data_IF_715755629937
#
_entry.id   IF_715755629937
#
_cell.length_a   1.000
_cell.length_b   1.000
_cell.length_c   1.000
_cell.angle_alpha   90.00
_cell.angle_beta   90.00
_cell.angle_gamma   90.00
#
_symmetry.space_group_name_H-M   'P 1'
#
loop_
_entity.id
_entity.type
_entity.pdbx_description
1 polymer ?
#
# COMPACT_ATOMS: atom_id res chain seq x y z
N UNK A 1 -15.82 39.37 41.18
CA UNK A 1 -15.16 38.10 42.02
C UNK A 1 -16.08 36.66 41.21
N UNK A 2 -14.94 36.09 39.76
CA UNK A 2 -15.91 35.25 39.14
C UNK A 2 -15.33 33.66 40.09
N UNK A 3 -16.36 33.30 40.68
CA UNK A 3 -16.48 32.27 41.27
C UNK A 3 -15.86 31.18 40.58
N UNK A 4 -15.11 30.12 41.64
CA UNK A 4 -14.21 29.81 41.99
C UNK A 4 -14.48 28.59 40.91
N UNK A 5 -16.37 27.66 40.78
CA UNK A 5 -16.59 27.06 40.73
C UNK A 5 -16.96 27.00 38.81
N UNK A 6 -17.04 28.36 38.53
CA UNK A 6 -17.11 28.53 36.77
C UNK A 6 -16.46 29.08 36.38
N UNK A 7 -14.97 28.81 37.06
CA UNK A 7 -13.52 29.13 36.54
C UNK A 7 -13.14 27.68 36.33
N UNK A 8 -13.09 26.62 36.72
CA UNK A 8 -13.35 25.17 36.93
C UNK A 8 -13.74 24.21 36.13
N UNK A 9 -15.35 25.05 35.62
CA UNK A 9 -16.09 24.34 34.85
C UNK A 9 -15.50 24.52 33.37
N UNK A 10 -15.52 26.05 33.11
CA UNK A 10 -14.56 26.00 31.95
C UNK A 10 -13.20 25.78 31.31
N UNK A 11 -12.53 25.80 32.65
CA UNK A 11 -11.29 24.90 32.45
C UNK A 11 -11.63 23.17 32.05
N UNK A 12 -12.38 22.89 32.50
CA UNK A 12 -12.78 21.77 32.67
C UNK A 12 -13.18 21.02 30.79
N UNK A 13 -13.94 22.30 30.71
CA UNK A 13 -14.98 21.75 29.01
C UNK A 13 -13.71 21.97 28.04
N UNK A 14 -12.60 22.76 28.06
CA UNK A 14 -11.48 23.34 27.62
C UNK A 14 -10.75 21.85 27.20
N UNK A 15 -10.90 21.16 28.18
CA UNK A 15 -10.15 19.45 28.47
C UNK A 15 -10.80 18.15 27.38
N UNK A 16 -11.67 18.41 27.01
CA UNK A 16 -12.96 17.54 26.12
C UNK A 16 -12.91 17.70 24.58
N UNK A 17 -12.77 19.25 24.25
CA UNK A 17 -13.23 19.25 22.94
C UNK A 17 -11.25 19.30 22.60
N UNK A 18 -11.28 18.61 21.42
CA UNK A 18 -10.01 17.88 20.89
C UNK A 18 -9.02 19.44 20.07
N UNK A 19 -10.13 19.91 19.05
CA UNK A 19 -9.54 21.30 18.79
C UNK A 19 -9.66 22.21 19.55
N UNK A 20 -10.05 22.54 20.79
CA UNK A 20 -9.79 23.89 21.65
C UNK A 20 -8.64 23.67 22.48
N UNK A 21 -8.39 21.77 22.62
CA UNK A 21 -7.13 22.14 23.45
C UNK A 21 -5.76 21.83 21.78
N UNK A 22 -6.12 21.53 20.91
CA UNK A 22 -5.04 21.68 20.03
C UNK A 22 -4.64 23.07 19.99
N UNK A 23 -5.20 24.26 19.24
CA UNK A 23 -5.29 25.56 19.23
C UNK A 23 -4.64 26.34 20.73
N UNK A 24 -4.99 25.87 22.14
CA UNK A 24 -4.71 26.25 23.22
C UNK A 24 -3.07 25.38 23.26
N UNK A 25 -2.58 24.61 22.81
CA UNK A 25 -1.40 23.74 22.72
C UNK A 25 -0.49 24.52 21.90
N UNK A 26 -1.01 24.86 20.50
CA UNK A 26 -0.12 26.00 20.02
C UNK A 26 0.35 27.07 20.35
N UNK A 27 -0.81 27.91 20.82
CA UNK A 27 -0.73 29.17 21.38
C UNK A 27 -0.17 29.42 22.39
N UNK A 28 0.14 27.96 23.34
CA UNK A 28 1.16 28.37 24.46
C UNK A 28 2.57 27.90 24.15
N UNK A 29 2.43 26.77 23.10
CA UNK A 29 4.16 26.95 22.64
C UNK A 29 4.05 27.84 21.67
N UNK A 30 3.62 28.60 21.29
CA UNK A 30 4.25 29.64 19.94
C UNK A 30 4.76 31.22 21.25
N UNK A 31 3.56 31.11 22.34
CA UNK A 31 3.84 32.20 23.53
C UNK A 31 5.31 31.97 24.38
N UNK A 32 5.61 30.66 24.61
CA UNK A 32 6.58 29.71 25.45
C UNK A 32 8.09 29.98 24.23
N UNK A 33 8.11 29.56 22.78
CA UNK A 33 9.03 29.26 22.14
C UNK A 33 9.49 30.89 21.67
N UNK A 34 8.59 31.62 21.00
CA UNK A 34 8.71 32.78 20.77
C UNK A 34 8.63 33.37 21.53
N UNK A 35 7.82 33.75 22.25
CA UNK A 35 7.57 34.78 23.81
C UNK A 35 8.51 35.12 24.03
N UNK A 36 9.44 33.71 24.87
CA UNK A 36 10.83 33.81 25.66
C UNK A 36 11.89 34.44 25.27
N UNK A 37 12.28 34.09 24.09
CA UNK A 37 13.19 34.67 23.17
C UNK A 37 13.22 36.03 23.25
N UNK A 38 11.40 36.63 22.72
CA UNK A 38 11.61 38.18 22.16
C UNK A 38 11.46 38.87 23.19
N UNK A 39 11.38 38.32 24.67
CA UNK A 39 11.40 38.95 26.22
C UNK A 39 13.23 39.17 26.46
N UNK A 40 13.78 38.33 26.03
CA UNK A 40 15.13 38.39 26.24
C UNK A 40 15.80 39.51 25.91
N UNK A 41 15.23 39.30 23.81
CA UNK A 41 16.37 40.24 23.67
C UNK A 41 14.98 42.33 23.55
N UNK A 42 14.47 41.63 23.86
CA UNK A 42 13.56 43.65 24.23
C UNK A 42 14.43 44.25 25.15
N UNK A 43 14.58 43.21 26.61
CA UNK A 43 15.21 43.65 27.53
C UNK A 43 16.67 44.63 27.66
N UNK A 44 17.65 43.28 26.61
CA UNK A 44 19.16 43.86 26.24
C UNK A 44 18.81 44.73 24.78
N UNK A 45 18.48 44.76 23.68
CA UNK A 45 18.17 45.56 22.40
C UNK A 45 17.29 46.64 22.44
N UNK A 46 16.59 46.64 23.53
CA UNK A 46 15.21 47.67 23.18
C UNK A 46 13.76 46.97 22.26
N UNK A 47 12.94 47.68 22.14
CA UNK A 47 11.67 46.89 21.84
C UNK A 47 11.44 46.78 20.50
N UNK A 48 12.07 47.31 19.46
CA UNK A 48 11.64 47.55 17.85
C UNK A 48 13.35 46.77 16.94
N UNK A 49 14.61 46.70 18.29
CA UNK A 49 15.30 45.88 17.22
C UNK A 49 14.92 44.39 18.23
N UNK A 50 14.66 44.37 19.23
CA UNK A 50 14.27 43.09 19.71
C UNK A 50 12.91 42.30 19.10
N UNK A 51 12.09 43.13 18.88
CA UNK A 51 10.81 42.13 17.68
C UNK A 51 11.49 42.03 16.47
N UNK A 52 12.04 42.81 16.04
CA UNK A 52 12.40 42.46 14.09
C UNK A 52 13.57 41.23 14.00
N UNK A 53 14.38 40.90 15.55
CA UNK A 53 15.41 39.51 15.48
C UNK A 53 14.66 38.15 15.60
N UNK A 54 13.89 38.77 16.61
CA UNK A 54 12.81 37.74 17.42
C UNK A 54 12.03 36.71 16.52
N UNK A 55 10.85 38.36 15.37
CA UNK A 55 10.68 37.72 14.33
C UNK A 55 11.52 37.00 13.33
N UNK A 56 12.92 37.71 12.79
CA UNK A 56 13.80 36.81 12.12
C UNK A 56 13.84 35.16 12.13
N UNK A 57 14.46 35.31 13.86
CA UNK A 57 14.88 34.18 14.40
C UNK A 57 13.10 33.04 14.03
N UNK A 58 11.81 33.60 14.15
CA UNK A 58 11.07 32.54 14.06
C UNK A 58 10.53 32.57 12.71
N UNK A 59 10.45 33.28 11.95
CA UNK A 59 10.00 32.80 10.01
C UNK A 59 11.25 32.13 9.62
N UNK A 60 12.91 32.10 10.36
CA UNK A 60 14.04 31.27 9.92
C UNK A 60 14.03 29.91 10.40
N UNK A 61 13.40 30.07 11.65
CA UNK A 61 12.93 28.27 12.08
C UNK A 61 12.01 27.98 10.79
N UNK A 62 10.45 28.49 11.35
CA UNK A 62 9.66 27.68 9.82
C UNK A 62 9.90 27.58 8.64
N UNK A 63 11.02 28.37 8.36
CA UNK A 63 11.30 28.01 6.99
C UNK A 63 12.25 26.83 6.94
N UNK A 64 13.12 26.12 7.95
CA UNK A 64 13.90 25.43 8.11
C UNK A 64 12.77 23.98 8.46
N UNK A 65 11.54 24.18 9.58
CA UNK A 65 10.64 23.40 9.40
C UNK A 65 9.87 22.96 8.39
N UNK A 66 9.48 24.14 7.19
CA UNK A 66 8.78 23.92 6.39
C UNK A 66 9.43 23.33 4.94
N UNK A 67 11.47 23.43 4.70
CA UNK A 67 11.42 22.71 3.74
C UNK A 67 11.64 21.13 4.39
N UNK A 68 11.62 20.91 5.55
CA UNK A 68 11.89 19.50 6.24
C UNK A 68 10.13 19.04 6.05
N UNK A 69 9.34 19.69 6.48
CA UNK A 69 7.39 19.18 6.10
C UNK A 69 7.27 19.18 4.59
N UNK A 70 7.68 19.92 3.82
CA UNK A 70 7.73 19.52 2.31
C UNK A 70 8.51 18.19 1.76
N UNK A 71 9.70 18.16 1.94
CA UNK A 71 10.86 17.48 1.46
C UNK A 71 9.75 15.93 1.97
N UNK A 72 9.45 15.67 3.23
CA UNK A 72 9.58 14.36 3.52
C UNK A 72 7.51 14.24 3.83
N UNK A 73 7.23 15.22 3.32
CA UNK A 73 5.45 15.17 3.33
C UNK A 73 4.51 14.70 4.88
N UNK A 74 5.79 15.30 5.82
CA UNK A 74 5.14 15.21 7.44
C UNK A 74 4.74 16.58 7.75
N UNK A 75 4.06 16.49 9.05
CA UNK A 75 3.90 17.67 9.63
C UNK A 75 2.57 18.55 9.21
N UNK A 76 2.47 19.53 8.50
CA UNK A 76 1.11 20.29 7.85
C UNK A 76 0.77 19.94 6.53
N UNK A 77 0.34 18.15 6.25
CA UNK A 77 0.07 17.61 4.83
C UNK A 77 -1.37 18.32 4.67
N UNK A 78 -1.45 18.13 3.34
CA UNK A 78 -2.84 17.84 2.62
C UNK A 78 -3.21 16.59 2.66
N UNK A 79 -4.35 16.22 1.12
CA UNK A 79 -4.65 15.10 1.26
C UNK A 79 -4.15 13.90 0.64
N UNK A 80 -4.15 12.82 1.50
CA UNK A 80 -3.42 11.48 0.98
C UNK A 80 -3.47 11.17 -0.40
N UNK A 81 -3.02 10.37 -0.95
CA UNK A 81 -3.74 10.09 -2.32
C UNK A 81 -4.34 8.86 -2.08
N UNK A 82 -5.25 8.64 -2.70
CA UNK A 82 -6.22 7.76 -2.58
C UNK A 82 -6.72 7.26 -3.93
N UNK A 83 -7.31 6.03 -4.20
CA UNK A 83 -7.86 5.23 -5.59
C UNK A 83 -8.77 5.55 -5.51
N UNK A 84 -9.79 6.65 -6.68
CA UNK A 84 -11.00 7.23 -6.77
C UNK A 84 -11.10 6.36 -8.08
N UNK A 85 -12.51 5.68 -8.04
CA UNK A 85 -13.41 4.48 -9.27
C UNK A 85 -13.85 5.51 -10.02
N UNK A 86 -13.09 5.63 -10.87
CA UNK A 86 -13.76 6.22 -12.24
C UNK A 86 -14.77 5.76 -13.33
N UNK A 87 -14.76 4.44 -13.17
CA UNK A 87 -15.66 3.35 -14.25
C UNK A 87 -15.86 2.35 -13.72
N UNK A 88 -16.78 1.37 -14.07
CA UNK A 88 -17.17 0.01 -13.67
C UNK A 88 -17.81 -0.18 -15.56
N UNK A 89 -17.21 -1.39 -15.79
CA UNK A 89 -17.07 -1.71 -16.87
C UNK A 89 -17.33 -3.66 -16.95
N UNK A 90 -18.48 -3.77 -17.89
CA UNK A 90 -19.06 -5.12 -17.87
C UNK A 90 -18.63 -5.67 -18.92
N UNK A 91 -18.04 -7.18 -18.66
CA UNK A 91 -17.55 -8.02 -19.76
C UNK A 91 -16.07 -7.62 -20.52
N UNK A 92 -16.42 -6.92 -21.59
CA UNK A 92 -15.62 -6.55 -22.64
C UNK A 92 -14.88 -5.23 -22.71
N UNK A 93 -13.54 -5.02 -22.15
CA UNK A 93 -13.11 -4.16 -21.81
C UNK A 93 -12.95 -3.05 -22.72
N UNK A 94 -13.13 -3.51 -24.34
CA UNK A 94 -13.17 -2.66 -25.39
C UNK A 94 -13.86 -1.38 -25.20
N UNK A 95 -15.35 -1.52 -24.77
CA UNK A 95 -16.80 -0.66 -24.62
C UNK A 95 -16.00 0.27 -23.86
N UNK A 96 -14.58 0.27 -22.71
CA UNK A 96 -14.57 1.63 -22.41
C UNK A 96 -14.28 3.05 -23.19
N UNK A 97 -13.99 4.02 -22.85
CA UNK A 97 -14.39 5.25 -23.35
C UNK A 97 -12.69 5.78 -23.19
N UNK A 98 -12.24 5.17 -21.99
CA UNK A 98 -10.30 5.46 -21.66
C UNK A 98 -9.53 4.92 -22.44
N UNK A 99 -8.33 5.25 -22.10
CA UNK A 99 -7.04 4.27 -22.31
C UNK A 99 -7.05 2.76 -22.13
N UNK A 100 -8.38 2.35 -20.95
CA UNK A 100 -8.14 0.81 -20.44
C UNK A 100 -9.37 -0.10 -21.79
N UNK A 101 -9.50 0.46 -22.77
CA UNK A 101 -10.24 0.05 -24.15
C UNK A 101 -8.68 -0.78 -24.78
N UNK A 102 -7.87 -0.26 -24.81
CA UNK A 102 -6.95 -0.81 -25.15
C UNK A 102 -6.17 -2.44 -24.90
N UNK A 103 -6.78 -2.40 -23.09
CA UNK A 103 -6.69 -3.61 -22.67
C UNK A 103 -7.66 -4.95 -23.01
N UNK A 104 -8.75 -4.48 -23.94
CA UNK A 104 -9.52 -5.27 -23.99
C UNK A 104 -9.55 -5.55 -26.01
N UNK A 105 -8.42 -4.71 -26.26
CA UNK A 105 -8.34 -5.21 -27.85
C UNK A 105 -7.77 -6.38 -27.92
N UNK A 106 -8.24 -7.13 -28.98
CA UNK A 106 -7.85 -8.72 -29.62
C UNK A 106 -6.33 -8.39 -29.72
N UNK A 107 -5.77 -7.60 -29.19
CA UNK A 107 -3.80 -7.27 -29.69
C UNK A 107 -3.22 -8.53 -28.48
N UNK A 108 -3.99 -8.76 -26.93
CA UNK A 108 -3.54 -9.29 -26.26
C UNK A 108 -3.43 -10.54 -25.82
N UNK A 109 -2.36 -11.21 -25.34
CA UNK A 109 -1.48 -12.49 -25.22
C UNK A 109 -2.21 -12.50 -23.49
N UNK A 110 -2.93 -13.47 -22.85
CA UNK A 110 -3.24 -13.65 -21.53
C UNK A 110 -3.06 -14.88 -21.43
N UNK A 111 -1.93 -15.80 -21.39
CA UNK A 111 -1.75 -17.31 -21.15
C UNK A 111 -1.82 -17.49 -19.45
N UNK A 112 -3.29 -18.64 -19.33
CA UNK A 112 -3.77 -18.74 -17.76
C UNK A 112 -2.28 -19.21 -17.24
N UNK A 113 -2.83 -18.31 -15.71
CA UNK A 113 -1.36 -18.89 -14.74
C UNK A 113 -0.85 -20.13 -14.73
N UNK A 114 -1.77 -21.26 -14.49
CA UNK A 114 -1.82 -22.65 -14.25
C UNK A 114 -0.75 -23.11 -15.49
N UNK A 115 -0.93 -22.73 -16.86
CA UNK A 115 -0.30 -23.07 -17.86
C UNK A 115 1.08 -22.53 -17.80
N UNK A 116 1.43 -21.40 -17.57
CA UNK A 116 2.58 -20.72 -17.41
C UNK A 116 3.60 -21.37 -16.58
N UNK A 117 2.84 -21.64 -15.21
CA UNK A 117 3.56 -22.60 -14.51
C UNK A 117 4.17 -24.32 -14.55
N UNK A 118 2.86 -24.89 -15.43
CA UNK A 118 3.29 -26.08 -15.84
C UNK A 118 4.51 -25.95 -17.48
N UNK A 119 4.67 -24.58 -18.25
CA UNK A 119 6.00 -24.55 -18.82
C UNK A 119 6.71 -24.65 -18.47
N UNK A 120 7.14 -23.75 -17.77
CA UNK A 120 8.50 -23.43 -16.85
C UNK A 120 8.84 -24.29 -15.97
N UNK A 121 7.62 -24.53 -15.18
CA UNK A 121 8.13 -25.65 -13.79
C UNK A 121 7.13 -26.80 -13.92
N UNK A 122 7.59 -28.20 -14.86
CA UNK A 122 7.09 -29.29 -15.27
C UNK A 122 6.84 -29.88 -13.91
N UNK A 123 5.68 -30.76 -13.40
CA UNK A 123 5.41 -31.35 -12.39
C UNK A 123 5.75 -30.78 -11.37
N UNK A 124 5.70 -29.28 -10.74
CA UNK A 124 5.43 -28.47 -9.61
C UNK A 124 4.20 -28.61 -8.69
N UNK A 125 3.35 -28.59 -9.77
CA UNK A 125 1.83 -29.18 -9.54
C UNK A 125 1.71 -30.27 -9.00
N UNK A 126 2.08 -31.26 -8.89
CA UNK A 126 1.67 -32.79 -9.01
C UNK A 126 2.46 -33.62 -7.96
N UNK A 127 3.36 -32.74 -7.22
CA UNK A 127 3.76 -33.47 -6.16
C UNK A 127 4.58 -32.80 -4.94
N UNK A 128 4.76 -32.87 -3.69
CA UNK A 128 5.22 -32.26 -2.69
C UNK A 128 6.65 -32.00 -2.93
N UNK A 129 7.12 -30.91 -2.65
CA UNK A 129 8.58 -30.55 -2.12
C UNK A 129 9.44 -31.58 -1.77
N UNK A 130 8.76 -32.31 -1.15
CA UNK A 130 10.15 -33.51 -0.34
C UNK A 130 10.14 -34.71 -1.57
N UNK A 131 8.96 -34.94 -2.06
CA UNK A 131 9.01 -35.99 -3.67
C UNK A 131 9.85 -35.27 -4.85
N UNK A 132 9.69 -33.64 -4.70
CA UNK A 132 10.66 -32.73 -5.66
C UNK A 132 11.93 -32.70 -5.78
N UNK A 133 12.44 -32.85 -4.14
CA UNK A 133 14.25 -32.74 -3.13
C UNK A 133 14.31 -34.38 -3.96
N UNK A 134 13.66 -35.72 -3.46
CA UNK A 134 13.71 -37.16 -3.92
C UNK A 134 14.11 -36.75 -5.78
N UNK A 135 13.53 -36.63 -6.41
CA UNK A 135 13.51 -36.66 -7.63
C UNK A 135 14.86 -36.09 -7.77
N UNK A 136 15.04 -34.80 -7.82
CA UNK A 136 16.12 -33.65 -8.11
C UNK A 136 17.27 -33.45 -7.57
N UNK A 137 17.62 -33.86 -6.06
CA UNK A 137 18.55 -33.60 -5.25
C UNK A 137 18.83 -34.57 -4.78
N UNK A 138 18.44 -35.52 -4.54
CA UNK A 138 18.79 -37.05 -4.11
C UNK A 138 19.01 -37.95 -5.02
N UNK A 139 18.53 -37.56 -6.38
CA UNK A 139 18.82 -37.86 -7.89
C UNK A 139 17.71 -39.78 -7.80
N UNK A 140 16.83 -39.96 -7.25
CA UNK A 140 16.28 -41.22 -6.98
C UNK A 140 15.74 -41.85 -8.29
N UNK A 141 16.31 -42.93 -8.76
CA UNK A 141 16.03 -43.54 -10.42
C UNK A 141 14.80 -43.84 -10.32
N UNK A 142 14.35 -44.15 -8.94
CA UNK A 142 12.76 -45.18 -9.19
C UNK A 142 11.57 -44.33 -9.08
N UNK A 143 11.84 -42.50 -9.63
CA UNK A 143 11.02 -41.52 -9.49
C UNK A 143 11.17 -41.03 -10.53
N UNK A 144 12.13 -40.94 -11.10
CA UNK A 144 12.79 -39.98 -12.62
C UNK A 144 11.31 -39.89 -13.66
N UNK A 145 10.72 -39.07 -13.99
CA UNK A 145 9.91 -38.47 -14.68
C UNK A 145 10.59 -38.32 -16.23
N UNK A 146 10.41 -38.64 -17.41
CA UNK A 146 10.58 -37.80 -18.58
C UNK A 146 10.28 -36.17 -18.62
N UNK A 147 10.93 -35.86 -18.18
CA UNK A 147 10.64 -34.12 -18.14
C UNK A 147 11.88 -33.30 -18.09
N UNK A 148 11.93 -32.30 -18.96
CA UNK A 148 13.28 -31.50 -18.58
C UNK A 148 13.16 -30.79 -16.97
N UNK A 149 14.52 -31.07 -16.79
CA UNK A 149 14.67 -30.42 -15.05
C UNK A 149 14.10 -29.01 -14.99
N UNK A 150 13.31 -28.73 -13.80
CA UNK A 150 12.76 -27.20 -13.83
C UNK A 150 13.87 -26.23 -13.69
N UNK A 151 13.40 -24.95 -13.91
CA UNK A 151 14.44 -23.98 -14.08
C UNK A 151 14.84 -23.29 -12.65
N UNK A 152 15.53 -23.00 -12.47
CA UNK A 152 16.73 -22.35 -11.46
C UNK A 152 15.43 -21.77 -10.49
N UNK A 153 14.65 -20.55 -10.57
CA UNK A 153 13.95 -20.26 -10.09
C UNK A 153 12.50 -20.83 -9.77
N UNK A 154 12.45 -22.26 -9.82
CA UNK A 154 10.80 -22.78 -9.42
C UNK A 154 11.45 -23.59 -8.05
N UNK A 155 11.48 -22.93 -6.74
CA UNK A 155 11.77 -23.31 -5.69
C UNK A 155 11.11 -24.12 -5.21
N UNK A 156 11.74 -24.52 -4.36
CA UNK A 156 10.43 -25.77 -3.00
C UNK A 156 9.71 -24.59 -2.22
N UNK A 157 9.98 -23.60 -1.87
CA UNK A 157 8.32 -22.48 -1.55
C UNK A 157 7.69 -22.35 -2.65
N UNK A 158 8.17 -22.45 -3.47
CA UNK A 158 6.98 -21.86 -4.92
C UNK A 158 6.22 -23.42 -4.73
N UNK A 159 6.63 -24.82 -4.77
CA UNK A 159 5.99 -25.99 -4.90
C UNK A 159 5.15 -26.16 -3.44
N UNK A 160 5.72 -25.57 -2.39
CA UNK A 160 5.24 -25.64 -0.95
C UNK A 160 3.50 -25.17 -1.13
N UNK A 161 3.83 -23.81 -1.65
CA UNK A 161 2.14 -23.04 -1.94
C UNK A 161 1.66 -23.68 -3.59
N UNK A 162 2.00 -24.13 -4.41
CA UNK A 162 1.14 -24.51 -5.34
C UNK A 162 0.96 -25.69 -5.97
N UNK A 163 1.72 -27.14 -4.97
CA UNK A 163 1.56 -27.98 -5.52
C UNK A 163 0.32 -28.93 -4.63
N UNK A 164 -0.34 -29.55 -5.16
CA UNK A 164 -1.92 -30.54 -4.81
C UNK A 164 -1.38 -31.85 -5.08
N UNK A 165 -0.59 -32.13 -3.66
CA UNK A 165 -0.36 -33.94 -3.59
C UNK A 165 -1.46 -34.04 -2.74
N UNK A 166 -2.05 -34.89 -3.51
CA UNK A 166 -3.40 -35.58 -2.80
C UNK A 166 -3.28 -36.81 -1.63
N UNK A 167 -1.63 -37.43 -2.01
CA UNK A 167 -1.65 -38.26 -0.83
C UNK A 167 -1.18 -37.88 0.13
N UNK A 168 -0.14 -36.54 -0.04
CA UNK A 168 0.25 -36.34 1.37
C UNK A 168 -0.65 -35.68 2.50
N UNK A 169 -1.65 -35.00 1.48
CA UNK A 169 -2.90 -34.34 2.54
C UNK A 169 -3.90 -35.40 2.74
N UNK A 170 -4.04 -36.55 2.11
CA UNK A 170 -4.33 -37.17 2.71
C UNK A 170 -4.27 -38.32 4.15
N UNK A 171 -3.00 -38.49 3.57
CA UNK A 171 -1.60 -38.91 5.09
C UNK A 171 -1.49 -38.18 5.96
N UNK A 172 -1.73 -36.50 5.80
CA UNK A 172 -1.05 -35.66 7.18
C UNK A 172 -2.53 -35.76 7.59
N UNK A 173 -3.83 -35.95 6.62
CA UNK A 173 -5.31 -35.33 7.97
C UNK A 173 -4.92 -37.28 8.64
N UNK A 174 -5.26 -38.22 7.83
CA UNK A 174 -4.69 -39.41 8.45
C UNK A 174 -4.26 -39.18 9.62
N UNK A 175 -2.62 -38.98 9.70
CA UNK A 175 -2.36 -39.02 11.08
C UNK A 175 -2.13 -37.73 12.08
N UNK A 176 -3.17 -36.92 11.97
CA UNK A 176 -3.79 -35.92 12.90
C UNK A 176 -5.06 -36.24 13.29
N UNK A 177 -5.80 -37.35 12.47
CA UNK A 177 -7.32 -37.99 13.24
C UNK A 177 -6.68 -39.30 14.52
N UNK A 178 -5.84 -39.85 13.53
CA UNK A 178 -4.74 -40.91 14.40
C UNK A 178 -4.13 -40.21 16.12
N UNK A 179 -3.76 -39.16 15.64
CA UNK A 179 -3.11 -38.46 16.73
C UNK A 179 -4.51 -37.87 17.47
N UNK A 180 -5.28 -37.45 17.47
CA UNK A 180 -6.82 -37.06 18.32
C UNK A 180 -6.95 -38.50 19.01
N UNK A 181 -7.11 -39.42 18.51
CA UNK A 181 -7.51 -41.34 18.81
C UNK A 181 -6.61 -41.17 20.36
N UNK A 182 -5.44 -41.75 20.10
CA UNK A 182 -4.25 -41.12 20.90
C UNK A 182 -4.53 -40.28 22.25
N UNK A 183 -4.98 -39.57 21.83
CA UNK A 183 -4.73 -38.17 22.87
C UNK A 183 -6.23 -38.63 23.86
N UNK A 184 -7.43 -38.97 22.59
CA UNK A 184 -8.28 -39.13 23.41
C UNK A 184 -8.47 -40.28 24.33
N UNK A 185 -7.48 -41.39 24.10
CA UNK A 185 -7.30 -42.50 24.68
C UNK A 185 -6.80 -42.28 25.85
N UNK A 186 -5.42 -41.77 26.01
CA UNK A 186 -4.89 -41.17 26.54
C UNK A 186 -4.88 -40.14 28.11
N UNK A 187 -5.86 -39.21 27.77
CA UNK A 187 -7.12 -38.57 28.94
C UNK A 187 -7.90 -39.21 28.90
N UNK A 188 -8.89 -40.22 28.65
CA UNK A 188 -9.83 -40.98 28.82
C UNK A 188 -11.00 -39.89 28.67
N UNK A 189 -10.84 -39.26 27.82
CA UNK A 189 -11.89 -38.36 27.74
C UNK A 189 -12.66 -38.38 25.89
N UNK A 190 -13.76 -38.41 25.45
CA UNK A 190 -13.73 -38.77 24.50
C UNK A 190 -13.78 -37.47 23.60
N UNK A 191 -13.35 -37.24 22.31
CA UNK A 191 -12.71 -36.11 21.47
C UNK A 191 -13.81 -35.99 20.59
N UNK A 192 -15.03 -35.05 20.51
CA UNK A 192 -15.61 -34.87 19.17
C UNK A 192 -15.00 -34.63 18.12
N UNK A 193 -13.72 -33.89 18.00
CA UNK A 193 -12.88 -33.98 16.47
C UNK A 193 -12.40 -35.30 15.96
N UNK A 194 -12.56 -36.23 16.77
CA UNK A 194 -12.25 -37.62 16.02
C UNK A 194 -13.59 -37.70 15.16
N UNK A 195 -12.86 -38.34 13.66
CA UNK A 195 -13.96 -38.80 12.71
C UNK A 195 -13.50 -39.81 12.20
N UNK A 196 -14.71 -40.57 12.13
CA UNK A 196 -14.84 -42.20 11.59
C UNK A 196 -14.52 -42.26 10.17
N UNK A 197 -14.36 -43.46 9.59
CA UNK A 197 -13.54 -43.05 8.88
C UNK A 197 -14.40 -42.90 7.42
N UNK A 198 -15.89 -43.04 7.72
CA UNK A 198 -16.76 -42.26 6.57
C UNK A 198 -16.41 -40.96 6.97
N UNK A 199 -16.28 -40.29 7.76
CA UNK A 199 -16.00 -38.48 7.72
C UNK A 199 -14.89 -38.39 7.24
N UNK A 200 -13.93 -38.78 8.01
CA UNK A 200 -12.50 -38.98 7.37
C UNK A 200 -12.09 -38.62 5.78
N UNK A 201 -12.72 -39.81 5.52
CA UNK A 201 -12.68 -39.96 3.54
C UNK A 201 -13.04 -38.39 3.21
N UNK A 202 -14.36 -38.03 3.50
CA UNK A 202 -15.33 -36.91 3.00
C UNK A 202 -14.43 -35.52 3.93
N UNK A 203 -13.73 -35.65 4.91
CA UNK A 203 -12.78 -34.48 5.15
C UNK A 203 -11.65 -34.77 4.06
N UNK A 204 -11.09 -35.87 3.66
CA UNK A 204 -10.10 -35.27 2.93
C UNK A 204 -10.46 -35.35 1.33
N UNK A 205 -11.13 -35.91 0.47
CA UNK A 205 -11.83 -35.11 -0.13
C UNK A 205 -12.31 -33.98 -0.41
N UNK A 206 -12.81 -33.57 0.61
CA UNK A 206 -13.32 -31.85 0.90
C UNK A 206 -11.82 -31.06 0.78
N UNK A 207 -11.07 -31.16 1.40
CA UNK A 207 -9.41 -31.04 1.20
C UNK A 207 -8.79 -30.73 0.42
N UNK A 208 -8.46 -32.33 -0.75
CA UNK A 208 -7.98 -32.29 -1.74
C UNK A 208 -8.53 -31.28 -2.93
N UNK A 209 -10.03 -31.18 -3.12
CA UNK A 209 -10.58 -30.89 -4.10
C UNK A 209 -10.69 -28.96 -3.82
N UNK A 210 -10.72 -28.61 -2.28
CA UNK A 210 -10.45 -27.21 -1.63
C UNK A 210 -9.17 -27.00 -2.71
N UNK A 211 -7.76 -27.12 -1.99
CA UNK A 211 -6.54 -27.01 -2.88
C UNK A 211 -6.97 -26.92 -4.72
N UNK A 212 -7.36 -28.08 -5.08
CA UNK A 212 -7.57 -28.12 -6.21
C UNK A 212 -7.84 -27.22 -6.98
N UNK A 213 -9.05 -26.53 -6.49
CA UNK A 213 -10.05 -25.19 -6.88
C UNK A 213 -8.94 -23.39 -6.95
N UNK A 214 -8.30 -23.76 -5.68
CA UNK A 214 -7.15 -22.65 -5.53
C UNK A 214 -6.21 -22.80 -6.06
N UNK A 215 -5.50 -23.82 -6.69
CA UNK A 215 -5.08 -24.12 -8.04
C UNK A 215 -5.26 -23.30 -9.48
N UNK A 216 -6.21 -23.88 -9.30
CA UNK A 216 -7.44 -23.91 -10.76
C UNK A 216 -7.63 -21.99 -11.16
N UNK A 217 -8.03 -21.46 -9.47
CA UNK A 217 -8.13 -20.00 -9.89
C UNK A 217 -7.23 -19.31 -9.72
N UNK A 218 -5.82 -19.92 -9.89
CA UNK A 218 -4.50 -19.26 -9.42
C UNK A 218 -4.41 -17.56 -10.88
N UNK A 219 -4.84 -16.33 -10.26
CA UNK A 219 -4.92 -15.67 -11.13
C UNK A 219 -3.29 -15.00 -11.54
N UNK A 220 -3.23 -14.82 -12.79
CA UNK A 220 -1.63 -13.70 -13.05
C UNK A 220 -1.43 -12.91 -11.99
N UNK A 221 -2.02 -12.21 -11.51
CA UNK A 221 -2.03 -11.25 -10.30
C UNK A 221 -1.10 -12.17 -8.85
N UNK A 222 -2.01 -13.36 -8.73
CA UNK A 222 -1.78 -14.03 -7.78
C UNK A 222 -0.01 -14.81 -8.17
N UNK A 223 -0.36 -15.38 -9.51
CA UNK A 223 1.19 -15.84 -9.24
C UNK A 223 2.49 -14.87 -9.43
N UNK A 224 2.49 -13.14 -9.77
CA UNK A 224 3.14 -12.34 -10.02
C UNK A 224 3.67 -12.26 -8.33
N UNK A 225 2.91 -12.28 -7.51
CA UNK A 225 3.31 -12.39 -5.90
C UNK A 225 4.15 -13.19 -5.35
N UNK A 226 3.67 -14.66 -5.99
CA UNK A 226 4.69 -15.77 -5.50
C UNK A 226 5.50 -16.00 -6.32
N UNK A 227 6.08 -15.07 -7.59
CA UNK A 227 7.62 -15.22 -8.44
C UNK A 227 6.85 -14.13 -9.29
N UNK A 228 7.88 -13.27 -9.40
CA UNK A 228 7.87 -12.20 -10.47
C UNK A 228 8.60 -12.50 -11.43
N UNK A 229 9.69 -13.64 -11.33
CA UNK A 229 10.60 -14.03 -11.96
C UNK A 229 9.62 -14.63 -13.58
N UNK A 230 8.77 -15.78 -13.11
CA UNK A 230 7.81 -16.65 -13.72
C UNK A 230 7.22 -15.61 -14.60
N UNK A 231 6.30 -14.43 -14.22
CA UNK A 231 5.59 -13.57 -14.92
C UNK A 231 6.78 -12.87 -16.16
N UNK A 232 8.32 -12.09 -15.68
CA UNK A 232 9.02 -11.59 -16.51
C UNK A 232 9.27 -12.48 -17.69
N UNK A 233 9.65 -13.81 -17.31
CA UNK A 233 10.21 -14.86 -18.12
C UNK A 233 9.11 -15.73 -19.35
N UNK A 234 7.93 -15.20 -18.96
CA UNK A 234 6.45 -15.09 -19.76
C UNK A 234 6.39 -14.40 -20.47
N UNK A 235 6.14 -13.15 -20.22
CA UNK A 235 6.26 -11.76 -20.67
C UNK A 235 7.46 -11.60 -21.70
N UNK A 236 8.76 -11.93 -21.61
CA UNK A 236 9.94 -11.56 -22.53
C UNK A 236 9.84 -13.22 -23.97
N UNK A 237 8.89 -14.30 -23.43
CA UNK A 237 8.61 -15.43 -24.35
C UNK A 237 7.26 -15.22 -25.15
N UNK A 238 6.43 -13.73 -24.89
CA UNK A 238 5.50 -13.54 -25.83
C UNK A 238 4.13 -14.48 -25.24
N UNK A 239 3.88 -14.71 -24.07
CA UNK A 239 2.83 -15.62 -23.43
C UNK A 239 2.26 -14.51 -22.46
N UNK A 240 2.76 -13.50 -22.23
CA UNK A 240 2.22 -12.26 -21.58
C UNK A 240 2.20 -11.05 -22.20
N UNK A 241 1.03 -10.40 -23.01
CA UNK A 241 1.50 -9.28 -24.01
C UNK A 241 0.15 -8.48 -23.76
N UNK A 242 0.79 -7.04 -22.83
CA UNK A 242 -0.37 -6.28 -21.87
C UNK A 242 -0.40 -4.86 -22.97
N UNK A 243 0.23 -4.71 -23.80
CA UNK A 243 -0.29 -3.37 -24.70
C UNK A 243 0.35 -2.24 -24.09
N UNK A 244 1.40 -2.10 -23.28
CA UNK A 244 2.43 -1.11 -22.33
C UNK A 244 1.46 -0.95 -20.83
N UNK A 245 0.30 -2.34 -20.64
CA UNK A 245 0.01 -2.25 -18.87
C UNK A 245 1.07 -2.76 -18.37
N UNK A 246 1.14 -2.47 -17.09
CA UNK A 246 2.18 -3.90 -16.28
C UNK A 246 0.48 -4.33 -15.37
N UNK A 247 1.20 -5.85 -15.49
CA UNK A 247 0.40 -6.60 -14.44
C UNK A 247 1.02 -6.06 -12.98
N UNK A 248 -0.13 -5.77 -12.00
CA UNK A 248 0.32 -6.19 -10.58
C UNK A 248 0.21 -7.50 -9.53
N UNK A 249 1.12 -7.25 -8.91
CA UNK A 249 0.66 -8.76 -7.95
C UNK A 249 0.09 -8.39 -7.20
N UNK A 250 -0.80 -9.67 -6.50
CA UNK A 250 -1.87 -9.06 -5.60
C UNK A 250 -1.41 -8.69 -4.34
N UNK A 251 -0.31 -8.60 -3.93
CA UNK A 251 0.42 -7.83 -3.12
C UNK A 251 1.08 -6.38 -3.22
N UNK A 252 0.94 -5.92 -4.78
CA UNK A 252 1.26 -4.27 -4.99
C UNK A 252 0.42 -3.91 -5.33
N UNK A 253 -1.11 -4.74 -5.53
CA UNK A 253 -2.06 -3.76 -5.76
C UNK A 253 -3.25 -4.02 -4.32
N UNK A 254 -3.18 -4.49 -3.76
CA UNK A 254 -3.34 -4.71 -2.12
C UNK A 254 -4.35 -3.40 -1.90
N UNK A 255 -3.67 -1.79 -1.78
CA UNK A 255 -4.68 -0.84 -1.70
C UNK A 255 -5.66 -0.35 -2.61
N UNK A 256 -5.45 -1.01 -4.31
CA UNK A 256 -6.92 -1.02 -5.34
C UNK A 256 -7.26 -1.76 -5.15
N UNK A 257 -7.28 -3.04 -5.11
CA UNK A 257 -8.16 -3.82 -4.60
C UNK A 257 -8.91 -3.94 -3.48
N UNK A 258 -8.78 -3.24 -2.40
CA UNK A 258 -9.43 -2.82 -1.06
C UNK A 258 -10.24 -1.82 -1.56
N UNK A 259 -9.45 -0.45 -2.38
CA UNK A 259 -10.39 0.45 -2.60
C UNK A 259 -11.37 -0.06 -3.39
N UNK A 260 -11.57 -0.79 -4.80
CA UNK A 260 -12.28 -1.31 -5.80
C UNK A 260 -13.19 -2.21 -5.00
N UNK A 261 -13.19 -3.11 -3.91
CA UNK A 261 -13.94 -3.57 -3.04
C UNK A 261 -15.11 -3.16 -2.19
N UNK A 262 -14.45 -1.83 -1.55
CA UNK A 262 -15.22 -1.06 -1.24
C UNK A 262 -16.23 0.16 -1.74
N UNK A 263 -15.95 0.15 -3.02
CA UNK A 263 -16.34 0.40 -3.93
C UNK A 263 -17.81 -0.50 -4.82
N UNK A 264 -17.22 -1.65 -4.72
CA UNK A 264 -18.15 -2.13 -5.22
C UNK A 264 -19.60 -2.61 -4.90
N UNK A 265 -19.29 -2.70 -3.37
CA UNK A 265 -20.18 -3.05 -1.88
C UNK A 265 -20.89 -1.97 -2.01
N UNK A 266 -20.95 -0.26 -2.27
CA UNK A 266 -21.17 1.11 -2.21
C UNK A 266 -22.13 1.53 -2.86
N UNK A 267 -21.44 1.53 -3.96
CA UNK A 267 -22.15 1.78 -5.64
C UNK A 267 -23.44 1.17 -6.00
N UNK A 268 -24.31 2.24 -6.26
CA UNK A 268 -25.36 1.82 -6.23
C UNK A 268 -25.76 0.94 -8.14
N UNK A 269 -24.61 1.47 -8.81
CA UNK A 269 -24.13 0.96 -10.14
C UNK A 269 -23.72 -0.06 -10.23
N UNK A 270 -22.97 -0.79 -9.25
CA UNK A 270 -22.43 -2.18 -8.94
C UNK A 270 -23.50 -3.37 -8.85
N UNK A 271 -23.18 -4.76 -9.46
CA UNK A 271 -24.02 -5.53 -9.30
C UNK A 271 -24.18 -6.01 -7.48
N UNK A 272 -23.38 -5.73 -6.79
CA UNK A 272 -22.90 -6.09 -5.59
C UNK A 272 -23.41 -5.22 -4.52
N UNK A 273 -24.50 -4.50 -4.48
CA UNK A 273 -24.42 -3.29 -3.96
C UNK A 273 -25.35 -4.10 -2.32
N UNK A 274 -24.77 -3.46 -1.54
CA UNK A 274 -25.25 -4.58 -0.07
C UNK A 274 -24.96 -5.78 0.30
N UNK A 275 -23.89 -6.30 -0.67
CA UNK A 275 -23.36 -7.58 -0.77
C UNK A 275 -22.15 -7.53 0.72
N UNK A 276 -21.62 -8.38 0.36
CA UNK A 276 -20.24 -9.12 1.33
C UNK A 276 -18.84 -8.94 0.29
N UNK A 277 -17.86 -8.72 0.59
CA UNK A 277 -16.74 -8.96 0.08
C UNK A 277 -16.40 -10.70 -0.24
N UNK A 278 -16.94 -11.13 0.26
CA UNK A 278 -17.22 -12.67 -0.34
C UNK A 278 -18.03 -13.26 -1.52
N UNK A 279 -18.88 -12.54 -2.29
CA UNK A 279 -20.01 -12.48 -3.17
C UNK A 279 -18.76 -12.19 -4.57
N UNK A 280 -17.65 -11.79 -4.87
CA UNK A 280 -17.04 -11.40 -5.92
C UNK A 280 -15.19 -11.92 -5.49
N UNK A 281 -14.90 -12.56 -6.51
CA UNK A 281 -13.11 -13.05 -6.15
C UNK A 281 -12.50 -12.18 -7.27
N UNK A 282 -11.65 -11.84 -6.83
CA UNK A 282 -10.39 -10.80 -7.30
C UNK A 282 -9.46 -11.34 -8.35
N UNK A 283 -9.88 -11.46 -10.11
CA UNK A 283 -9.01 -11.90 -10.78
C UNK A 283 -7.61 -10.74 -10.97
N UNK A 284 -7.15 -10.25 -11.72
CA UNK A 284 -6.05 -8.96 -12.35
C UNK A 284 -6.22 -7.95 -12.06
N UNK A 285 -5.53 -7.81 -12.23
CA UNK A 285 -4.91 -6.33 -11.58
C UNK A 285 -4.20 -5.57 -12.57
N UNK A 286 -4.33 -4.62 -13.16
CA UNK A 286 -3.31 -3.92 -14.84
C UNK A 286 -3.31 -2.30 -13.88
N UNK A 287 -2.08 -2.25 -14.38
CA UNK A 287 -1.69 -0.51 -13.88
C UNK A 287 -0.73 -0.10 -14.96
N UNK A 288 -1.55 1.31 -15.67
CA UNK A 288 -0.41 2.16 -16.53
C UNK A 288 -0.15 3.19 -15.82
N UNK A 289 0.72 3.69 -16.15
CA UNK A 289 1.44 5.28 -15.82
C UNK A 289 2.17 4.88 -14.40
N UNK A 290 2.33 6.18 -13.26
CA UNK A 290 3.08 6.13 -11.70
C UNK A 290 4.17 6.29 -11.97
N UNK A 291 5.14 5.97 -11.26
CA UNK A 291 6.40 6.65 -11.65
C UNK A 291 7.57 5.22 -11.77
N UNK A 292 8.11 5.30 -12.86
CA UNK A 292 8.74 4.16 -12.82
C UNK A 292 9.76 3.29 -11.91
N UNK A 293 9.37 2.01 -11.21
CA UNK A 293 10.31 1.34 -10.33
C UNK A 293 11.43 1.67 -10.28
N UNK A 294 12.12 2.24 -9.27
CA UNK A 294 13.70 2.15 -9.02
C UNK A 294 14.54 1.46 -9.50
N UNK A 295 15.71 1.84 -10.77
CA UNK A 295 16.66 1.48 -10.94
C UNK A 295 18.29 0.80 -10.46
N UNK A 296 18.10 1.51 -9.27
CA UNK A 296 19.67 1.70 -8.60
C UNK A 296 19.09 1.89 -6.70
N UNK A 297 20.04 1.22 -6.11
CA UNK A 297 20.23 1.75 -5.05
C UNK A 297 21.17 2.46 -3.98
N UNK A 298 21.82 2.92 -4.39
CA UNK A 298 22.68 4.01 -4.19
C UNK A 298 22.22 4.90 -2.75
N UNK A 299 22.42 5.36 -1.90
CA UNK A 299 21.50 5.87 -0.96
C UNK A 299 22.04 7.62 -1.22
N UNK A 300 23.09 8.40 -1.92
CA UNK A 300 23.21 9.54 -2.54
C UNK A 300 22.01 10.04 -3.45
N UNK A 301 21.53 9.03 -4.58
CA UNK A 301 20.67 9.19 -5.80
C UNK A 301 19.25 8.97 -4.95
N UNK A 302 19.56 8.07 -3.58
CA UNK A 302 18.00 8.03 -2.74
C UNK A 302 17.49 9.92 -2.81
N UNK A 303 18.30 10.38 -2.13
CA UNK A 303 18.27 11.77 -1.89
C UNK A 303 17.53 12.71 -3.24
N UNK A 304 18.93 12.24 -4.13
CA UNK A 304 18.88 13.58 -5.20
C UNK A 304 17.37 12.89 -5.97
N UNK A 305 17.05 11.60 -6.26
CA UNK A 305 15.71 11.60 -6.48
C UNK A 305 15.04 11.62 -6.28
N UNK A 306 14.27 11.61 -4.85
CA UNK A 306 13.09 12.27 -3.91
C UNK A 306 13.69 14.15 -4.00
N UNK A 307 14.41 14.55 -3.98
CA UNK A 307 14.38 15.90 -3.96
C UNK A 307 14.12 16.03 -5.68
N UNK A 308 14.55 15.65 -6.98
CA UNK A 308 13.77 16.19 -7.83
C UNK A 308 12.45 15.21 -8.19
N UNK A 309 12.37 14.82 -7.56
CA UNK A 309 10.85 14.00 -7.92
C UNK A 309 10.08 14.94 -7.07
N UNK A 310 10.21 15.78 -6.16
CA UNK A 310 9.71 16.67 -5.62
C UNK A 310 9.13 17.90 -5.85
N UNK A 311 9.95 17.84 -6.83
CA UNK A 311 10.08 19.22 -8.53
C UNK A 311 9.11 19.66 -9.45
N UNK A 312 9.21 18.35 -9.86
CA UNK A 312 8.26 17.47 -10.94
C UNK A 312 6.77 18.08 -10.51
N UNK A 313 5.81 19.28 -11.17
CA UNK A 313 4.58 19.92 -11.34
C UNK A 313 3.87 19.02 -12.04
N UNK A 314 3.99 17.74 -12.68
CA UNK A 314 3.44 16.85 -13.56
C UNK A 314 3.71 15.75 -13.75
N UNK A 315 2.61 15.21 -12.75
CA UNK A 315 3.04 13.69 -12.94
C UNK A 315 2.09 12.78 -13.72
N UNK A 316 2.48 11.98 -14.66
CA UNK A 316 1.57 11.56 -15.37
C UNK A 316 0.46 10.35 -14.67
N UNK A 317 -0.99 10.88 -15.42
CA UNK A 317 -1.82 9.77 -14.29
C UNK A 317 -1.47 8.12 -14.64
N UNK A 318 -2.10 7.40 -12.92
CA UNK A 318 -1.83 6.63 -12.96
C UNK A 318 -2.86 5.81 -12.60
N UNK A 319 -3.27 4.77 -13.72
CA UNK A 319 -4.58 3.83 -14.17
C UNK A 319 -4.41 2.38 -13.33
N UNK A 320 -5.12 2.02 -12.82
CA UNK A 320 -5.46 1.20 -12.24
C UNK A 320 -6.80 0.16 -12.50
N UNK A 321 -7.08 -0.89 -13.01
CA UNK A 321 -7.70 -1.63 -13.37
C UNK A 321 -7.88 -2.77 -12.65
N UNK A 322 -8.93 -3.09 -11.66
CA UNK A 322 -8.85 -3.93 -10.98
C UNK A 322 -10.36 -5.15 -11.47
N UNK A 323 -9.68 -6.39 -12.13
CA UNK A 323 -11.37 -7.21 -12.30
C UNK A 323 -10.90 -8.32 -11.48
N UNK A 324 -12.81 -8.43 -11.71
CA UNK A 324 -13.21 -9.44 -10.19
C UNK A 324 -14.39 -10.06 -11.47
N UNK A 325 -14.59 -11.07 -10.60
CA UNK A 325 -15.75 -12.14 -11.58
C UNK A 325 -16.67 -12.64 -10.08
N UNK A 326 -18.11 -12.71 -10.10
CA UNK A 326 -18.78 -13.08 -9.18
C UNK A 326 -18.86 -14.47 -8.93
N UNK A 327 -18.77 -15.03 -7.62
CA UNK A 327 -18.75 -15.73 -6.90
C UNK A 327 -19.72 -16.88 -6.87
N UNK A 328 -19.91 -17.84 -6.72
CA UNK A 328 -21.18 -18.76 -6.21
C UNK A 328 -21.45 -18.86 -4.49
N UNK A 329 -22.67 -18.53 -4.07
CA UNK A 329 -22.57 -18.34 -3.00
C UNK A 329 -22.93 -19.57 -2.09
N UNK A 330 -22.08 -19.97 -0.96
CA UNK A 330 -21.80 -21.01 -0.14
C UNK A 330 -22.49 -21.22 0.90
N UNK A 331 -23.15 -21.92 1.49
CA UNK A 331 -23.60 -21.38 3.33
C UNK A 331 -22.73 -21.81 4.20
N UNK A 332 -21.90 -20.90 4.50
CA UNK A 332 -21.01 -21.37 5.98
C UNK A 332 -21.69 -22.07 6.66
N UNK A 333 -20.87 -23.35 7.17
CA UNK A 333 -21.36 -24.09 8.28
C UNK A 333 -20.88 -23.63 9.43
N UNK A 334 -21.39 -23.47 10.28
CA UNK A 334 -21.08 -22.89 11.78
C UNK A 334 -20.21 -23.92 12.61
N UNK A 335 -19.21 -23.86 13.00
CA UNK A 335 -17.58 -24.33 13.44
C UNK A 335 -16.77 -25.28 12.40
N UNK A 336 -17.16 -25.14 11.11
CA UNK A 336 -16.64 -25.61 9.89
C UNK A 336 -15.08 -23.83 9.59
N UNK A 337 -14.21 -23.92 8.88
CA UNK A 337 -13.71 -23.12 7.99
C UNK A 337 -14.18 -22.69 6.82
N UNK A 338 -14.84 -21.54 6.72
CA UNK A 338 -15.37 -20.92 5.70
C UNK A 338 -15.05 -21.56 4.27
N UNK A 339 -16.07 -22.17 3.36
CA UNK A 339 -15.37 -23.09 2.06
C UNK A 339 -14.67 -21.77 0.93
N UNK A 340 -13.42 -22.30 0.30
CA UNK A 340 -13.23 -21.11 -0.63
C UNK A 340 -14.21 -20.82 -1.32
N UNK A 341 -14.36 -19.19 -1.42
CA UNK A 341 -14.90 -18.96 -2.59
C UNK A 341 -15.19 -19.73 -4.14
N UNK A 342 -15.85 -19.80 -4.70
CA UNK A 342 -15.52 -20.08 -6.29
C UNK A 342 -16.44 -19.40 -7.31
N UNK A 343 -15.13 -19.26 -8.26
CA UNK A 343 -15.78 -18.09 -9.17
C UNK A 343 -17.48 -18.81 -10.28
N UNK A 344 -17.93 -17.74 -10.29
CA UNK A 344 -19.32 -18.51 -10.97
C UNK A 344 -18.89 -17.96 -12.87
N UNK A 345 -18.34 -19.25 -13.28
CA UNK A 345 -17.52 -19.27 -15.07
C UNK A 345 -19.11 -19.01 -15.86
N UNK A 346 -20.51 -18.25 -15.57
CA UNK A 346 -21.09 -17.71 -16.03
C UNK A 346 -21.53 -16.68 -16.16
N UNK A 347 -21.15 -15.45 -15.01
CA UNK A 347 -21.27 -14.30 -14.49
C UNK A 347 -20.33 -13.71 -15.37
N UNK A 348 -20.66 -12.48 -15.20
CA UNK A 348 -19.84 -11.57 -16.54
C UNK A 348 -19.06 -10.91 -15.25
N UNK A 349 -17.28 -10.77 -15.73
CA UNK A 349 -16.42 -10.18 -15.78
C UNK A 349 -16.92 -9.04 -15.34
N UNK A 350 -16.16 -7.98 -14.09
CA UNK A 350 -16.37 -6.90 -14.04
C UNK A 350 -15.14 -6.19 -13.76
N UNK A 351 -14.99 -5.02 -14.69
CA UNK A 351 -13.62 -4.27 -14.31
C UNK A 351 -13.87 -2.69 -13.66
N UNK A 352 -13.42 -2.57 -12.54
CA UNK A 352 -13.49 -1.23 -11.55
C UNK A 352 -12.21 -0.62 -12.24
N UNK A 353 -12.13 0.68 -13.08
CA UNK A 353 -10.91 1.49 -13.19
C UNK A 353 -10.79 2.27 -12.53
N UNK A 354 -9.54 2.43 -11.65
CA UNK A 354 -9.92 3.34 -10.72
C UNK A 354 -8.57 4.56 -11.24
N UNK A 355 -8.55 5.97 -11.07
CA UNK A 355 -7.24 6.79 -11.06
C UNK A 355 -7.07 7.33 -9.95
N UNK A 356 -5.54 7.14 -9.71
CA UNK A 356 -4.69 8.01 -8.66
C UNK A 356 -4.69 9.36 -8.31
N UNK A 357 -5.67 9.54 -7.79
CA UNK A 357 -5.55 10.98 -6.57
C UNK A 357 -4.49 11.28 -5.92
N UNK A 358 -3.37 11.70 -6.43
CA UNK A 358 -2.46 12.21 -5.54
C UNK A 358 -2.44 13.24 -4.51
N UNK A 359 -3.79 13.90 -4.55
CA UNK A 359 -4.08 14.95 -3.46
C UNK A 359 -3.15 15.71 -3.65
N UNK A 360 -3.14 16.93 -2.58
CA UNK A 360 -2.54 18.20 -1.99
C UNK A 360 -1.50 17.81 -0.66
N UNK A 361 -1.34 16.76 -0.96
CA UNK A 361 -0.23 16.20 0.40
C UNK A 361 0.81 17.41 0.71
N UNK A 362 1.76 17.78 -0.14
CA UNK A 362 2.67 18.46 0.10
C UNK A 362 2.37 20.16 -0.37
N UNK A 363 1.37 20.76 -0.33
CA UNK A 363 1.14 21.64 -0.74
C UNK A 363 0.78 22.78 0.18
N UNK A 364 0.28 22.39 1.21
CA UNK A 364 0.05 23.19 2.78
C UNK A 364 1.65 23.67 3.42
N UNK A 365 2.58 22.44 3.16
CA UNK A 365 3.75 22.61 3.47
C UNK A 365 4.88 23.69 2.43
N UNK A 366 4.23 23.42 0.94
CA UNK A 366 5.32 24.15 0.20
C UNK A 366 4.57 25.72 0.32
N UNK A 367 3.04 26.44 0.76
CA UNK A 367 2.60 27.39 0.95
C UNK A 367 3.70 28.14 2.24
N UNK A 368 3.33 27.31 3.17
CA UNK A 368 4.04 27.53 4.78
C UNK A 368 5.25 28.25 4.56
N UNK A 369 6.55 26.98 3.33
CA UNK A 369 7.72 27.84 3.54
C UNK A 369 7.81 28.73 2.57
N UNK A 370 7.15 29.09 1.58
CA UNK A 370 7.42 30.25 0.90
C UNK A 370 7.09 31.10 1.43
N UNK A 371 5.84 31.32 1.81
CA UNK A 371 5.41 32.51 2.84
C UNK A 371 6.57 33.00 4.24
N UNK A 372 7.18 31.98 4.94
CA UNK A 372 8.03 31.93 5.89
C UNK A 372 9.13 32.48 4.95
N UNK A 373 9.78 31.93 3.69
CA UNK A 373 11.00 32.23 2.89
C UNK A 373 10.96 33.88 2.72
N UNK A 374 9.63 34.55 2.70
CA UNK A 374 9.63 35.63 1.97
C UNK A 374 9.47 36.76 3.40
N UNK A 375 9.16 36.04 4.36
CA UNK A 375 8.59 37.28 5.57
C UNK A 375 10.20 37.16 6.03
N UNK A 376 10.86 36.17 6.18
CA UNK A 376 12.52 35.88 6.83
C UNK A 376 13.18 36.86 5.90
N UNK A 377 13.08 36.80 4.43
CA UNK A 377 13.99 37.77 3.78
C UNK A 377 13.85 38.83 3.82
N UNK A 378 12.18 39.04 3.49
CA UNK A 378 12.05 40.72 4.08
C UNK A 378 12.58 41.27 5.68
N UNK A 379 12.44 40.51 6.73
CA UNK A 379 13.11 40.86 8.07
C UNK A 379 14.46 40.92 7.81
N UNK A 380 15.05 40.21 7.00
CA UNK A 380 16.28 40.54 7.52
C UNK A 380 17.05 41.48 6.36
N UNK A 381 16.67 41.83 5.41
CA UNK A 381 16.76 43.18 4.53
C UNK A 381 16.27 44.22 5.22
N UNK A 382 15.19 43.97 6.31
CA UNK A 382 14.98 45.59 7.01
C UNK A 382 16.18 45.41 7.91
N UNK A 383 16.78 44.54 8.51
CA UNK A 383 17.95 44.40 9.70
C UNK A 383 18.98 45.24 9.06
N UNK A 384 19.53 44.56 7.87
CA UNK A 384 20.86 44.83 6.68
C UNK A 384 20.43 46.51 6.60
N UNK A 385 19.32 46.61 6.25
CA UNK A 385 19.05 48.20 5.75
C UNK A 385 19.35 49.31 7.25
N UNK A 386 18.94 48.89 8.32
CA UNK A 386 19.06 49.46 9.65
C UNK A 386 20.26 49.56 9.80
N UNK A 387 21.20 48.56 9.61
CA UNK A 387 22.53 48.23 9.88
C UNK A 387 23.54 49.11 9.26
N UNK A 388 23.34 49.41 7.97
CA UNK A 388 23.39 50.53 7.20
C UNK A 388 23.42 51.59 7.26
N UNK A 389 22.17 52.44 7.46
CA UNK A 389 21.93 53.30 8.30
C UNK A 389 22.81 53.63 9.75
N UNK A 390 22.61 53.07 10.24
CA UNK A 390 23.91 52.84 11.99
C UNK A 390 25.05 53.08 10.91
N UNK A 391 26.13 52.39 10.95
CA UNK A 391 27.38 52.97 10.49
C UNK A 391 27.31 54.19 8.81
N UNK A 392 26.22 54.56 8.69
CA UNK A 392 26.36 55.86 8.07
C UNK A 392 26.15 57.13 9.46
N UNK A 393 25.34 57.15 10.02
CA UNK A 393 25.90 57.76 11.14
C UNK A 393 26.59 58.06 11.75
N UNK A 394 26.91 56.62 12.36
CA UNK A 394 28.26 56.97 13.08
C UNK A 394 29.47 57.35 12.52
N UNK A 395 29.84 57.21 11.06
CA UNK A 395 30.38 57.66 10.38
C UNK A 395 30.60 59.32 10.21
N UNK A 396 29.46 59.73 10.11
CA UNK A 396 29.16 61.47 10.20
C UNK A 396 29.41 62.05 11.28
N UNK A 397 29.08 61.22 12.51
CA UNK A 397 29.05 61.22 13.75
C UNK A 397 30.86 61.61 14.06
N UNK A 398 31.51 60.61 13.27
CA UNK A 398 33.02 60.84 13.59
C UNK A 398 33.81 61.83 12.81
N UNK A 399 33.17 62.00 11.72
CA UNK A 399 33.98 63.10 10.87
C UNK A 399 33.27 64.59 11.52
N UNK A 400 32.16 64.63 12.13
CA UNK A 400 32.12 65.80 12.53
C UNK A 400 32.62 66.30 13.82
N UNK A 401 33.08 65.25 14.81
CA UNK A 401 33.59 65.62 15.96
C UNK A 401 35.11 65.60 15.68
N UNK A 402 35.42 65.60 14.81
CA UNK A 402 37.70 65.36 14.23
C UNK A 402 37.14 66.89 13.62
N UNK A 403 36.54 67.64 13.09
CA UNK A 403 36.34 69.48 13.19
C UNK A 403 35.97 70.35 13.79
#
# INVERSE_FOLDING_TARGET
MIDKFQFLHILAGIGWEPEIRGALTVLVGSLVLFGSVWLILNTNLGNRLGTLIALAGFFGWMLVMGIVWWIYGIGLTGDSPTWEPKEIIYGDLSQSESDVQQLGSNQIIVTPAIQIVDQYCPGLLESTVQVQRARYVEENVDLLLQYDAPKPYCTESLGEKLAVDSETIGDTIRAANDQLISDAEQSGIEDSRVLNEEALQERIDISIDDQRRKLQQLTLSGLAALSGTIIEEARSDGLIATNGWNLQSTSGAGEAIASADAFLISDPASPFVNGNSGDFFVLDTYQKGGKPKRSSDGVVDRVWNEIRNTVIFWHPTNTVVVTVSPTLDKEEIAGQAPPFPEIDSNGQTISVVMERNLGSLRLPAAITTIGSALAFIGLCYMLNQRERELRRRTEEWETSTAQ
#
